data_IF_861497201592
#
_entry.id   IF_861497201592
#
_cell.length_a   1.000
_cell.length_b   1.000
_cell.length_c   1.000
_cell.angle_alpha   90.00
_cell.angle_beta   90.00
_cell.angle_gamma   90.00
#
_symmetry.space_group_name_H-M   'P 1'
#
loop_
_entity.id
_entity.type
_entity.pdbx_description
1 polymer ?
#
# COMPACT_ATOMS: atom_id res chain seq x y z
N UNK A 1 11.32 10.08 17.16
CA UNK A 1 11.95 9.34 16.24
C UNK A 1 11.59 10.25 15.23
N UNK A 2 12.36 10.57 14.14
CA UNK A 2 12.37 11.06 13.01
C UNK A 2 11.32 10.21 12.09
N UNK A 3 9.61 11.32 11.69
CA UNK A 3 8.80 10.28 10.81
C UNK A 3 9.18 10.96 9.45
N UNK A 4 9.70 10.81 8.40
CA UNK A 4 9.90 11.27 7.16
C UNK A 4 8.68 12.05 6.67
N UNK A 5 8.91 13.12 6.14
CA UNK A 5 7.48 13.67 5.51
C UNK A 5 7.14 13.31 4.33
N UNK A 6 5.55 13.03 3.81
CA UNK A 6 5.20 12.98 2.60
C UNK A 6 5.21 13.85 1.87
N UNK A 7 6.56 13.87 1.14
CA UNK A 7 6.74 15.29 -0.11
C UNK A 7 5.94 14.80 -1.48
N UNK A 8 5.22 15.87 -1.77
CA UNK A 8 4.81 15.77 -3.43
C UNK A 8 5.94 15.36 -4.35
N UNK A 9 5.88 14.75 -5.33
CA UNK A 9 6.16 14.55 -6.08
C UNK A 9 7.39 13.51 -6.13
N UNK A 10 6.95 12.65 -5.27
CA UNK A 10 7.84 11.82 -4.67
C UNK A 10 7.21 10.22 -4.50
N UNK A 11 7.80 9.31 -5.21
CA UNK A 11 7.65 7.88 -4.48
C UNK A 11 7.71 7.25 -3.02
N UNK A 12 6.96 6.81 -2.09
CA UNK A 12 7.50 5.86 -1.11
C UNK A 12 7.17 4.83 -0.53
N UNK A 13 7.31 3.83 -0.48
CA UNK A 13 7.14 2.93 0.52
C UNK A 13 6.70 3.18 1.55
N UNK A 14 5.15 2.88 1.71
CA UNK A 14 4.22 3.19 3.84
C UNK A 14 3.98 1.35 3.60
N UNK A 15 4.46 1.01 4.90
CA UNK A 15 4.07 0.20 5.40
C UNK A 15 3.91 -0.12 6.67
N UNK A 16 3.17 -0.65 7.89
CA UNK A 16 2.90 -0.52 9.11
C UNK A 16 2.02 -1.93 9.57
N UNK A 17 2.38 -2.80 10.75
CA UNK A 17 2.01 -3.51 11.27
C UNK A 17 1.01 -3.63 12.32
N UNK A 18 0.29 -4.67 12.77
CA UNK A 18 -0.50 -5.27 14.03
C UNK A 18 0.19 -4.47 15.58
N UNK A 19 -0.46 -3.89 16.25
CA UNK A 19 0.24 -3.58 17.50
C UNK A 19 0.53 -5.46 18.05
N UNK A 20 1.84 -5.24 18.90
CA UNK A 20 2.14 -6.88 19.48
C UNK A 20 2.37 -7.97 18.59
N UNK A 21 1.60 -7.74 17.01
CA UNK A 21 2.10 -8.80 15.71
C UNK A 21 0.28 -9.42 15.41
N UNK A 22 -0.27 -8.42 16.25
CA UNK A 22 -2.08 -8.82 15.89
C UNK A 22 -2.57 -8.60 14.68
N UNK A 23 -3.27 -9.31 14.36
CA UNK A 23 -3.86 -9.34 12.73
C UNK A 23 -4.91 -8.11 12.61
N UNK A 24 -4.37 -6.84 11.66
CA UNK A 24 -5.24 -6.31 11.37
C UNK A 24 -6.54 -6.53 10.48
N UNK A 25 -6.53 -7.84 9.75
CA UNK A 25 -7.20 -8.40 8.95
C UNK A 25 -7.65 -9.80 9.35
N UNK A 26 -8.41 -9.20 9.80
CA UNK A 26 -9.05 -11.20 10.87
C UNK A 26 -9.98 -11.99 10.02
N UNK A 27 -10.49 -11.08 9.07
CA UNK A 27 -11.52 -12.08 7.93
C UNK A 27 -11.54 -11.17 6.84
N UNK A 28 -11.74 -11.79 5.03
CA UNK A 28 -11.65 -11.62 3.99
C UNK A 28 -12.58 -10.33 4.01
N UNK A 29 -13.94 -9.68 4.62
CA UNK A 29 -14.48 -8.24 4.57
C UNK A 29 -13.22 -7.25 4.78
N UNK A 30 -12.38 -7.76 5.62
CA UNK A 30 -11.40 -6.45 6.12
C UNK A 30 -10.90 -5.91 5.44
N UNK A 31 -10.17 -6.83 4.62
CA UNK A 31 -9.39 -6.26 3.48
C UNK A 31 -10.13 -5.57 2.13
N UNK A 32 -11.35 -5.80 1.79
CA UNK A 32 -11.67 -5.13 1.02
C UNK A 32 -12.56 -3.60 1.83
N UNK A 33 -12.90 -3.58 3.26
CA UNK A 33 -12.83 -2.86 3.55
C UNK A 33 -12.11 -1.62 3.68
N UNK A 34 -10.32 -2.21 4.26
CA UNK A 34 -9.34 -1.72 3.88
C UNK A 34 -9.39 -0.70 2.63
N UNK A 35 -9.08 -1.17 1.70
CA UNK A 35 -8.96 -0.98 0.32
C UNK A 35 -10.13 0.07 -0.08
N UNK A 36 -11.19 -0.04 0.16
CA UNK A 36 -12.60 0.57 0.16
C UNK A 36 -12.05 1.77 1.09
N UNK A 37 -11.90 2.11 2.42
CA UNK A 37 -11.36 3.33 3.42
C UNK A 37 -10.41 4.20 2.59
N UNK A 38 -9.27 3.03 2.13
CA UNK A 38 -8.05 3.39 1.41
C UNK A 38 -8.35 4.60 0.53
N UNK A 39 -8.68 3.85 -0.64
CA UNK A 39 -9.76 4.60 -1.96
C UNK A 39 -9.92 5.85 -1.38
N UNK A 40 -11.03 5.86 -0.61
CA UNK A 40 -11.62 6.99 0.15
C UNK A 40 -11.22 8.14 0.19
N UNK A 41 -10.19 7.83 1.09
CA UNK A 41 -9.15 8.94 1.54
C UNK A 41 -8.11 9.26 1.06
N UNK A 42 -7.49 8.44 0.28
CA UNK A 42 -6.27 8.80 -0.18
C UNK A 42 -6.26 8.71 -1.41
N UNK A 43 -6.99 8.65 -2.44
CA UNK A 43 -7.30 8.41 -4.21
C UNK A 43 -7.24 9.81 -4.49
N UNK A 44 -7.53 10.82 -3.93
CA UNK A 44 -6.83 12.44 -4.76
C UNK A 44 -5.82 12.50 -4.17
N UNK A 45 -5.01 12.41 -3.21
CA UNK A 45 -3.84 12.72 -2.67
C UNK A 45 -2.56 11.54 -2.92
N UNK A 46 -3.10 10.38 -3.39
CA UNK A 46 -2.16 9.36 -3.64
C UNK A 46 -2.11 8.32 -5.03
N UNK A 47 -0.91 8.22 -5.47
CA UNK A 47 -1.53 7.45 -6.64
C UNK A 47 -1.05 6.25 -6.27
N UNK A 48 -1.44 4.93 -6.41
CA UNK A 48 -0.96 3.50 -6.29
C UNK A 48 -0.16 2.91 -7.26
N UNK A 49 1.04 2.22 -6.56
CA UNK A 49 1.73 1.14 -7.70
C UNK A 49 1.40 -0.25 -7.47
N UNK A 50 1.75 -0.70 -6.12
CA UNK A 50 1.88 -1.66 -5.49
C UNK A 50 0.81 -1.68 -4.31
N UNK A 51 0.47 -3.11 -3.71
CA UNK A 51 0.20 -2.95 -2.16
C UNK A 51 0.30 -4.45 -1.91
N UNK A 52 0.01 -4.79 -0.98
CA UNK A 52 0.25 -6.15 -0.40
C UNK A 52 -0.36 -5.97 1.17
N UNK A 53 -1.52 -6.63 1.60
CA UNK A 53 -2.08 -6.79 2.65
C UNK A 53 -2.14 -8.06 3.26
N UNK A 54 -1.55 -8.37 4.35
CA UNK A 54 -1.21 -9.81 4.90
C UNK A 54 -1.97 -9.59 6.21
N UNK A 55 -2.22 -10.59 6.73
CA UNK A 55 -2.95 -10.80 8.03
C UNK A 55 -2.45 -9.50 8.82
N UNK A 56 -1.30 -9.58 9.18
CA UNK A 56 -0.99 -8.23 10.65
C UNK A 56 -0.23 -7.40 10.16
N UNK A 57 0.20 -7.07 9.03
CA UNK A 57 0.87 -6.35 8.24
C UNK A 57 0.57 -5.75 6.58
N UNK A 58 0.85 -4.93 6.19
CA UNK A 58 0.54 -4.22 4.96
C UNK A 58 1.86 -3.23 4.16
N UNK A 59 2.35 -3.41 3.03
CA UNK A 59 3.08 -2.83 2.49
C UNK A 59 2.09 -1.84 0.92
N UNK A 60 2.52 -0.78 0.85
CA UNK A 60 1.70 0.18 -0.18
C UNK A 60 2.94 0.89 -1.06
N UNK A 61 3.07 1.16 -1.98
CA UNK A 61 4.29 1.58 -3.14
C UNK A 61 3.25 2.63 -3.88
N UNK A 62 3.35 4.24 -3.61
CA UNK A 62 2.62 5.21 -3.91
C UNK A 62 3.24 6.24 -4.35
N UNK A 63 2.92 7.06 -5.19
CA UNK A 63 3.01 8.41 -5.52
C UNK A 63 2.47 9.68 -4.72
N UNK A 64 3.24 10.54 -4.10
CA UNK A 64 2.46 11.43 -3.90
C UNK A 64 2.44 12.39 -5.01
N UNK A 65 1.03 13.02 -4.85
CA UNK A 65 0.26 13.72 -5.98
C UNK A 65 0.59 15.07 -5.68
N UNK A 66 1.15 16.14 -6.63
CA UNK A 66 1.18 17.32 -6.37
C UNK A 66 -0.50 18.26 -6.56
N UNK A 67 -0.14 19.26 -5.28
CA UNK A 67 -1.07 20.50 -6.13
C UNK A 67 -2.39 20.23 -5.76
N UNK A 68 -2.59 18.84 -4.86
CA UNK A 68 -4.34 18.32 -4.63
C UNK A 68 -5.09 19.74 -3.76
N UNK A 69 -6.14 20.20 -4.64
CA UNK A 69 -7.10 20.62 -3.73
C UNK A 69 -8.48 20.05 -4.51
N UNK A 70 -9.55 20.46 -3.65
CA UNK A 70 -10.80 20.25 -3.36
C UNK A 70 -11.83 20.93 -3.24
N UNK A 71 -12.87 21.50 -3.65
CA UNK A 71 -14.10 22.46 -3.38
C UNK A 71 -14.52 22.53 -2.10
N UNK A 72 -14.37 23.25 -1.13
CA UNK A 72 -15.34 23.53 0.41
C UNK A 72 -16.31 22.91 0.14
N UNK A 73 -17.07 22.30 1.23
CA UNK A 73 -18.64 21.47 1.12
C UNK A 73 -19.59 22.80 1.20
N UNK A 74 -19.22 24.02 1.63
CA UNK A 74 -20.12 24.71 1.39
C UNK A 74 -20.20 25.70 0.11
N UNK A 75 -19.42 25.43 -0.91
CA UNK A 75 -19.27 25.82 -2.20
C UNK A 75 -18.65 27.01 -2.39
N UNK A 76 -17.84 27.48 -1.10
CA UNK A 76 -17.50 28.50 -0.84
C UNK A 76 -15.18 28.42 -1.05
N UNK A 77 -14.88 28.45 -1.95
CA UNK A 77 -13.67 28.38 -1.52
C UNK A 77 -12.80 26.64 -2.15
N UNK A 78 -11.41 26.40 -1.92
CA UNK A 78 -10.53 25.47 -2.02
C UNK A 78 -10.21 25.38 -0.66
N UNK A 79 -9.98 23.57 -0.46
CA UNK A 79 -8.98 22.91 0.60
C UNK A 79 -7.88 22.39 -0.41
N UNK A 80 -6.68 22.53 0.28
CA UNK A 80 -5.58 22.50 -0.07
C UNK A 80 -5.18 21.01 0.77
N UNK A 81 -5.41 19.51 -0.08
CA UNK A 81 -5.19 18.39 0.57
C UNK A 81 -4.00 18.28 0.86
N UNK A 82 -3.32 17.20 2.19
CA UNK A 82 -2.02 16.87 2.58
C UNK A 82 -2.23 15.78 2.76
N UNK A 83 -1.10 15.09 1.92
CA UNK A 83 -1.23 13.62 2.02
C UNK A 83 -1.23 12.55 2.81
N UNK A 84 -0.21 13.01 4.11
CA UNK A 84 -0.12 12.89 5.58
C UNK A 84 -1.14 12.87 6.27
N UNK A 85 -2.38 14.05 5.69
CA UNK A 85 -3.42 14.06 6.89
C UNK A 85 -4.66 13.36 6.74
N UNK A 86 -4.58 13.27 4.88
CA UNK A 86 -5.39 11.49 4.61
C UNK A 86 -5.07 10.75 4.67
N UNK A 87 -4.30 10.07 4.81
CA UNK A 87 -3.10 8.97 5.37
C UNK A 87 -3.64 8.90 6.87
N UNK A 88 -3.49 9.27 7.96
CA UNK A 88 -3.91 9.36 8.93
C UNK A 88 -4.98 8.88 9.30
N UNK A 89 -6.30 9.93 8.50
CA UNK A 89 -7.77 9.42 8.58
C UNK A 89 -8.17 8.57 8.21
N UNK A 90 -7.66 7.92 6.92
CA UNK A 90 -7.64 6.50 6.84
C UNK A 90 -7.56 5.67 8.21
N UNK A 91 -6.37 5.72 8.63
CA UNK A 91 -6.49 4.67 9.54
C UNK A 91 -6.41 4.67 10.57
N UNK A 92 -6.92 5.76 11.35
CA UNK A 92 -7.99 5.90 12.22
C UNK A 92 -9.15 5.44 12.28
N UNK A 93 -9.57 6.14 10.79
CA UNK A 93 -11.26 5.18 10.38
C UNK A 93 -11.15 3.83 10.07
N UNK A 94 -9.94 3.19 9.57
CA UNK A 94 -10.04 1.61 9.97
C UNK A 94 -9.98 1.44 11.23
N UNK A 95 -8.88 1.30 12.38
CA UNK A 95 -8.87 1.29 13.41
C UNK A 95 -10.13 1.45 13.82
N UNK A 96 -10.68 2.09 14.20
CA UNK A 96 -12.03 2.52 14.65
C UNK A 96 -13.38 1.46 14.19
N UNK A 97 -12.74 1.36 12.96
CA UNK A 97 -13.82 0.12 12.58
C UNK A 97 -13.59 -1.12 13.24
N UNK A 98 -12.49 -1.48 13.21
CA UNK A 98 -11.64 -2.90 13.75
C UNK A 98 -12.41 -3.06 14.87
N UNK A 99 -11.61 -2.04 15.98
CA UNK A 99 -12.21 -1.97 17.19
C UNK A 99 -13.91 -2.31 17.45
N UNK A 100 -14.31 -1.68 17.19
CA UNK A 100 -16.03 -1.69 16.81
C UNK A 100 -16.43 -2.69 17.12
N UNK A 101 -16.17 -3.11 15.42
CA UNK A 101 -16.73 -4.95 14.97
C UNK A 101 -15.96 -5.94 15.85
N UNK A 102 -15.10 -6.03 16.22
CA UNK A 102 -14.53 -7.45 17.54
C UNK A 102 -14.10 -6.53 19.06
N UNK A 103 -14.73 -5.80 19.23
CA UNK A 103 -15.07 -5.14 21.02
C UNK A 103 -13.41 -5.35 21.31
N UNK A 104 -12.86 -4.41 20.82
CA UNK A 104 -11.23 -4.19 20.99
C UNK A 104 -11.35 -2.94 21.47
N UNK A 105 -9.99 -2.35 22.43
CA UNK A 105 -9.45 -1.07 22.45
C UNK A 105 -8.08 -0.95 22.35
N UNK A 106 -8.20 0.32 22.56
CA UNK A 106 -6.12 1.15 22.02
C UNK A 106 -6.22 1.06 20.45
N UNK A 107 -4.69 0.68 20.65
CA UNK A 107 -4.17 1.13 19.16
C UNK A 107 -4.20 -0.92 18.06
N UNK A 108 -4.80 -0.02 17.25
CA UNK A 108 -4.47 -1.43 16.13
C UNK A 108 -3.13 -1.28 15.49
N UNK A 109 -2.49 -0.47 14.74
CA UNK A 109 -1.39 -0.34 14.43
C UNK A 109 -0.23 0.16 15.26
N UNK A 110 1.15 -0.29 14.93
CA UNK A 110 2.22 0.16 15.44
C UNK A 110 2.36 2.11 14.89
N UNK A 111 3.09 2.60 15.64
CA UNK A 111 3.27 3.83 15.71
C UNK A 111 4.53 4.10 15.80
N UNK A 112 5.15 4.93 14.86
CA UNK A 112 4.27 6.18 13.49
C UNK A 112 4.54 4.69 12.75
N UNK A 113 3.42 5.39 11.80
CA UNK A 113 3.24 4.75 10.25
C UNK A 113 4.48 4.63 9.60
N UNK A 114 5.21 3.40 9.31
CA UNK A 114 6.65 3.54 8.52
C UNK A 114 6.68 4.21 7.22
N UNK A 115 7.40 4.83 6.59
CA UNK A 115 7.48 5.17 5.36
C UNK A 115 8.61 5.11 4.60
N UNK A 116 8.96 5.46 3.90
CA UNK A 116 10.24 5.14 2.92
C UNK A 116 10.08 6.01 1.67
N UNK A 117 11.52 7.01 1.15
CA UNK A 117 11.81 7.37 0.08
C UNK A 117 12.15 6.51 -0.96
N UNK A 118 11.62 6.59 -2.29
CA UNK A 118 12.00 5.84 -3.11
C UNK A 118 12.48 6.96 -4.07
N UNK A 119 14.02 6.81 -4.09
CA UNK A 119 14.87 8.00 -5.07
C UNK A 119 15.39 7.39 -6.27
N UNK A 120 15.54 5.71 -6.49
CA UNK A 120 15.77 5.44 -7.59
C UNK A 120 15.08 4.65 -8.04
N UNK A 121 15.10 4.16 -9.38
CA UNK A 121 14.23 3.23 -10.15
C UNK A 121 14.41 1.88 -10.66
N UNK A 122 15.11 1.32 -10.08
CA UNK A 122 15.90 0.27 -9.28
C UNK A 122 15.27 -0.33 -8.41
N UNK A 123 14.77 0.93 -7.48
CA UNK A 123 14.65 0.52 -5.80
C UNK A 123 13.02 0.36 -6.27
N UNK A 124 12.21 1.51 -7.27
CA UNK A 124 10.71 1.33 -6.87
C UNK A 124 10.20 -0.16 -7.91
N UNK A 125 10.92 -0.72 -9.23
CA UNK A 125 10.77 -1.76 -9.87
C UNK A 125 10.77 -3.29 -8.27
N UNK A 126 11.70 -2.90 -7.54
CA UNK A 126 12.17 -4.10 -6.42
C UNK A 126 10.89 -3.89 -5.32
N UNK A 127 10.31 -2.99 -4.92
CA UNK A 127 9.31 -2.44 -4.25
C UNK A 127 8.21 -3.38 -4.61
N UNK A 128 8.08 -3.45 -6.18
CA UNK A 128 6.66 -3.91 -6.76
C UNK A 128 6.65 -5.50 -6.53
N UNK A 129 8.05 -6.09 -6.71
CA UNK A 129 8.63 -7.53 -6.40
C UNK A 129 8.07 -7.82 -5.48
N UNK A 130 8.72 -6.94 -4.12
CA UNK A 130 8.50 -7.66 -2.80
C UNK A 130 7.03 -7.22 -2.59
N UNK A 131 6.21 -6.29 -2.91
CA UNK A 131 4.76 -6.54 -2.50
C UNK A 131 4.15 -7.84 -3.12
N UNK A 132 4.42 -8.01 -4.03
CA UNK A 132 3.62 -9.23 -4.44
C UNK A 132 4.26 -10.51 -4.22
N UNK A 133 5.25 -10.43 -4.22
CA UNK A 133 5.97 -11.89 -2.87
C UNK A 133 5.95 -12.47 -1.65
N UNK A 134 5.67 -10.48 -1.11
CA UNK A 134 5.46 -10.69 0.29
C UNK A 134 4.71 -11.86 1.09
N UNK A 135 3.95 -12.52 0.75
CA UNK A 135 2.37 -13.03 1.58
C UNK A 135 3.33 -14.97 1.29
N UNK A 136 4.24 -15.15 0.08
CA UNK A 136 5.39 -16.14 0.12
C UNK A 136 6.46 -16.08 1.01
N UNK A 137 6.96 -14.96 1.09
CA UNK A 137 8.29 -14.78 1.86
C UNK A 137 7.81 -15.03 3.27
N UNK A 138 6.50 -14.80 3.51
CA UNK A 138 5.72 -14.92 5.30
C UNK A 138 5.32 -16.24 4.81
N UNK A 139 5.49 -17.39 3.96
CA UNK A 139 4.80 -18.44 4.45
C UNK A 139 3.19 -18.24 4.61
N UNK A 140 2.66 -17.15 4.37
CA UNK A 140 0.64 -17.39 4.33
C UNK A 140 0.32 -18.15 2.69
N UNK A 141 1.34 -18.38 1.64
CA UNK A 141 0.71 -18.92 0.59
C UNK A 141 2.22 -19.74 0.12
N UNK A 142 2.16 -20.65 -0.67
CA UNK A 142 3.42 -21.46 -1.34
C UNK A 142 3.83 -21.02 -2.53
N UNK A 143 3.27 -20.06 -3.55
CA UNK A 143 3.02 -19.44 -4.69
C UNK A 143 2.16 -17.87 -4.32
N UNK A 144 3.03 -16.60 -4.55
CA UNK A 144 2.59 -16.04 -4.18
C UNK A 144 1.40 -15.21 -5.19
N UNK A 145 1.26 -15.98 -6.37
CA UNK A 145 0.32 -15.57 -7.03
C UNK A 145 -1.67 -16.29 -6.62
N UNK A 146 -1.38 -17.28 -5.54
CA UNK A 146 -2.25 -17.69 -4.93
C UNK A 146 -2.62 -16.84 -3.80
N UNK A 147 -2.41 -15.25 -3.83
CA UNK A 147 -2.16 -14.83 -2.29
C UNK A 147 -3.38 -13.05 -3.19
N UNK A 148 -4.78 -13.45 -2.79
CA UNK A 148 -6.01 -11.98 -3.39
C UNK A 148 -5.45 -11.22 -3.11
N UNK A 149 -5.12 -10.61 -1.61
CA UNK A 149 -4.87 -9.19 -1.10
C UNK A 149 -3.66 -8.65 -1.46
N UNK A 150 -2.78 -9.23 -2.90
CA UNK A 150 -1.98 -8.67 -2.99
C UNK A 150 -2.46 -7.28 -4.67
N UNK A 151 -1.60 -6.50 -5.10
CA UNK A 151 -2.05 -5.82 -6.60
C UNK A 151 -1.58 -6.56 -7.73
N UNK A 152 -0.65 -8.07 -7.32
CA UNK A 152 -0.40 -8.78 -8.74
C UNK A 152 -1.69 -8.87 -10.05
N UNK A 153 -2.92 -9.47 -9.29
CA UNK A 153 -4.17 -9.73 -10.26
C UNK A 153 -4.51 -8.48 -11.05
N UNK A 154 -4.43 -7.56 -9.57
CA UNK A 154 -5.13 -6.22 -9.87
C UNK A 154 -4.26 -5.36 -11.53
N UNK A 155 -2.64 -5.30 -11.42
CA UNK A 155 -2.39 -4.88 -12.07
C UNK A 155 -2.36 -6.10 -13.66
N UNK A 156 -2.41 -7.43 -13.19
CA UNK A 156 -2.71 -8.61 -14.52
C UNK A 156 -3.68 -7.91 -15.14
N UNK A 157 -5.02 -8.09 -15.05
CA UNK A 157 -6.53 -7.45 -15.58
C UNK A 157 -6.75 -6.52 -15.69
N UNK A 158 -5.79 -5.02 -15.33
CA UNK A 158 -5.82 -4.20 -15.78
C UNK A 158 -7.12 -3.16 -15.44
N UNK A 159 -7.94 -3.51 -14.92
CA UNK A 159 -9.52 -3.28 -15.15
C UNK A 159 -9.94 -2.17 -13.46
N UNK A 160 -9.33 -2.02 -12.38
CA UNK A 160 -9.54 -1.94 -11.04
C UNK A 160 -8.72 -0.30 -11.05
N UNK A 161 -9.71 0.82 -10.83
CA UNK A 161 -8.82 2.16 -10.33
C UNK A 161 -7.83 2.26 -9.11
N UNK A 162 -7.70 1.25 -8.55
CA UNK A 162 -7.14 1.19 -7.31
C UNK A 162 -5.30 1.54 -7.40
N UNK A 163 -4.88 0.81 -8.66
CA UNK A 163 -3.47 0.74 -8.95
C UNK A 163 -3.26 1.50 -10.11
N UNK A 164 -2.34 1.87 -10.74
CA UNK A 164 -2.19 2.28 -11.95
C UNK A 164 -1.20 1.33 -12.75
N UNK A 165 -2.39 0.29 -13.33
CA UNK A 165 -1.52 -0.63 -13.62
C UNK A 165 -1.11 -0.64 -14.61
N UNK A 166 -1.74 0.40 -15.96
CA UNK A 166 -1.30 0.65 -16.87
C UNK A 166 0.54 1.53 -16.92
N UNK A 167 0.53 2.18 -16.22
CA UNK A 167 2.00 2.52 -15.74
C UNK A 167 2.96 1.67 -15.15
N UNK A 168 2.32 0.79 -14.54
CA UNK A 168 3.19 -0.78 -13.42
C UNK A 168 3.92 -0.96 -14.99
N UNK A 169 2.95 -1.94 -16.16
CA UNK A 169 3.55 -2.38 -16.99
C UNK A 169 4.12 -1.80 -17.82
N UNK A 170 4.12 -0.35 -18.23
CA UNK A 170 5.17 0.50 -19.08
C UNK A 170 6.40 0.28 -18.55
N UNK A 171 6.41 0.75 -17.13
CA UNK A 171 7.75 0.20 -16.57
C UNK A 171 8.57 -1.15 -16.45
N UNK A 172 7.57 -2.44 -17.12
CA UNK A 172 8.39 -3.51 -17.06
C UNK A 172 8.25 -3.62 -18.54
N UNK A 173 8.08 -2.59 -19.38
CA UNK A 173 8.09 -2.99 -21.15
C UNK A 173 6.96 -3.97 -21.66
N UNK A 174 5.75 -3.90 -20.96
CA UNK A 174 4.48 -4.66 -20.87
C UNK A 174 4.32 -5.81 -20.56
N UNK A 175 2.88 -6.40 -20.70
CA UNK A 175 2.06 -7.62 -19.83
C UNK A 175 3.09 -8.62 -19.57
N UNK A 176 3.63 -8.94 -20.70
CA UNK A 176 4.11 -10.11 -21.27
C UNK A 176 6.16 -10.13 -20.55
N UNK A 177 6.93 -8.71 -20.46
CA UNK A 177 7.55 -8.40 -19.59
C UNK A 177 7.28 -9.23 -18.24
N UNK A 178 6.04 -8.30 -17.52
CA UNK A 178 5.91 -8.02 -16.14
C UNK A 178 5.38 -9.30 -15.62
N UNK A 179 4.63 -10.45 -16.56
CA UNK A 179 4.49 -12.15 -15.94
C UNK A 179 6.33 -12.42 -16.51
N UNK A 180 7.04 -12.01 -17.51
CA UNK A 180 8.33 -12.76 -17.22
C UNK A 180 8.98 -12.96 -15.77
N UNK A 181 9.12 -11.03 -15.55
CA UNK A 181 9.58 -10.86 -14.59
C UNK A 181 9.56 -11.61 -12.90
N UNK A 182 7.87 -11.08 -13.13
CA UNK A 182 7.49 -12.48 -11.78
C UNK A 182 7.78 -14.08 -11.83
N UNK A 183 7.94 -14.31 -13.05
CA UNK A 183 8.57 -15.57 -13.17
C UNK A 183 9.37 -16.34 -12.74
N UNK A 184 10.52 -15.77 -12.61
CA UNK A 184 11.79 -15.93 -12.42
C UNK A 184 11.51 -15.90 -10.50
N UNK A 185 13.10 -16.50 -10.18
CA UNK A 185 13.56 -16.90 -8.43
C UNK A 185 13.73 -15.69 -7.88
N UNK A 186 12.92 -15.08 -7.33
CA UNK A 186 13.24 -13.87 -6.49
C UNK A 186 14.62 -14.41 -5.78
N UNK A 187 15.65 -13.49 -6.17
CA UNK A 187 16.74 -13.44 -5.23
C UNK A 187 17.12 -13.22 -3.86
N UNK A 188 16.95 -14.05 -2.89
CA UNK A 188 17.17 -13.40 -1.67
C UNK A 188 18.21 -11.72 -1.37
N UNK A 189 19.33 -11.97 -1.81
CA UNK A 189 20.01 -10.97 -1.54
C UNK A 189 19.31 -9.22 -1.84
N UNK A 190 18.12 -9.44 -2.79
CA UNK A 190 17.73 -8.17 -3.10
C UNK A 190 16.21 -7.98 -2.28
N UNK A 191 16.11 -8.48 -1.49
CA UNK A 191 15.04 -8.67 -0.74
C UNK A 191 15.45 -8.11 0.95
N UNK A 192 16.72 -8.36 1.01
CA UNK A 192 17.03 -8.01 2.58
C UNK A 192 17.33 -6.34 3.04
N UNK A 193 17.12 -5.67 1.74
CA UNK A 193 16.75 -3.95 1.72
C UNK A 193 15.58 -3.84 2.51
N UNK A 194 14.43 -4.83 2.23
CA UNK A 194 13.19 -4.12 2.57
C UNK A 194 12.18 -4.88 3.56
N UNK A 195 13.46 -6.58 4.00
CA UNK A 195 13.11 -6.91 5.35
C UNK A 195 13.01 -5.95 6.26
N UNK A 196 11.79 -5.32 7.19
CA UNK A 196 11.73 -4.69 8.21
C UNK A 196 11.20 -5.72 9.08
N UNK A 197 12.45 -6.01 10.01
CA UNK A 197 12.07 -7.19 11.57
C UNK A 197 11.02 -6.13 12.01
#
# INVERSE_FOLDING_TARGET
MYIQPLVEANYFHIYNRGVNGEDIFKEQRNYYYFLQQYTRYCSDVLETFAYALLKNHFHLLVYVKENVSVPKNNGQGIIQLNASKQLSHFFNSYAQAVNKAYNRTGPLFESPVERKLIDDDNYLTSVIYYCHFNAQLHEFVKDFKDWEFSSYHTILENNCNIVASQKVLDWFGGLVAFKNAHSGRFKNNDIEKFIIE
#
